data_IF_828726360876
#
_entry.id   IF_828726360876
#
_cell.length_a   1.000
_cell.length_b   1.000
_cell.length_c   1.000
_cell.angle_alpha   90.00
_cell.angle_beta   90.00
_cell.angle_gamma   90.00
#
_symmetry.space_group_name_H-M   'P 1'
#
loop_
_entity.id
_entity.type
_entity.pdbx_description
1 polymer ?
#
# COMPACT_ATOMS: atom_id res chain seq x y z
N UNK A 1 0.49 33.35 67.82
CA UNK A 1 -0.18 31.83 67.92
C UNK A 1 0.88 31.69 66.93
N UNK A 2 2.41 31.05 66.75
CA UNK A 2 3.24 29.59 67.38
C UNK A 2 2.15 28.85 66.89
N UNK A 3 2.75 27.66 66.13
CA UNK A 3 3.66 27.07 66.42
C UNK A 3 3.44 25.84 64.83
N UNK A 4 4.10 25.68 63.56
CA UNK A 4 5.30 24.87 63.30
C UNK A 4 4.89 23.19 63.12
N UNK A 5 5.54 22.67 61.84
CA UNK A 5 6.21 21.04 62.19
C UNK A 5 4.84 20.25 62.03
N UNK A 6 4.80 18.94 61.87
CA UNK A 6 6.43 18.53 61.12
C UNK A 6 6.04 17.32 59.62
N UNK A 7 6.67 16.81 58.97
CA UNK A 7 7.14 15.52 58.16
C UNK A 7 7.25 14.71 59.04
N UNK A 8 6.59 13.21 58.53
CA UNK A 8 7.28 11.92 58.64
C UNK A 8 7.06 11.06 57.66
N UNK A 9 8.41 10.78 57.26
CA UNK A 9 8.29 9.54 56.37
C UNK A 9 7.72 8.15 57.17
N UNK A 10 7.49 6.98 56.66
CA UNK A 10 7.85 5.60 56.54
C UNK A 10 7.19 4.22 55.63
N UNK A 11 8.59 4.16 54.53
CA UNK A 11 8.28 2.97 53.90
C UNK A 11 7.95 1.54 54.63
N UNK A 12 7.93 -0.15 54.29
CA UNK A 12 7.23 -0.64 52.74
C UNK A 12 6.73 -1.76 53.51
N UNK A 13 5.37 -1.97 52.92
CA UNK A 13 4.86 -3.45 53.27
C UNK A 13 5.05 -4.49 51.78
N UNK A 14 5.39 -5.44 52.36
CA UNK A 14 5.75 -6.51 51.99
C UNK A 14 4.60 -7.56 51.35
N UNK A 15 4.74 -8.61 50.02
CA UNK A 15 3.74 -9.46 49.53
C UNK A 15 2.97 -10.22 50.32
N UNK A 16 2.30 -11.04 49.89
CA UNK A 16 1.61 -12.70 50.05
C UNK A 16 -0.10 -12.56 51.23
N UNK A 17 -0.69 -13.57 50.85
CA UNK A 17 -0.49 -14.55 50.14
C UNK A 17 -2.17 -14.44 49.06
N UNK A 18 -1.95 -15.73 47.99
CA UNK A 18 -2.70 -16.23 47.20
C UNK A 18 -4.05 -17.00 47.91
N UNK A 19 -5.29 -16.52 47.68
CA UNK A 19 -6.19 -17.55 47.61
C UNK A 19 -6.32 -18.34 46.58
N UNK A 20 -6.88 -19.73 46.67
CA UNK A 20 -7.58 -20.55 46.04
C UNK A 20 -8.87 -20.59 45.76
N UNK A 21 -9.44 -20.49 44.78
CA UNK A 21 -10.88 -20.72 44.41
C UNK A 21 -11.02 -21.85 44.11
N UNK A 22 -12.11 -22.81 44.55
CA UNK A 22 -12.41 -24.37 44.84
C UNK A 22 -13.24 -24.38 43.84
N UNK A 23 -13.30 -25.81 43.11
CA UNK A 23 -14.46 -26.20 42.14
C UNK A 23 -15.29 -26.80 43.18
N UNK A 24 -16.90 -26.65 42.57
CA UNK A 24 -17.25 -27.69 43.07
C UNK A 24 -17.25 -29.55 42.47
N UNK A 25 -18.12 -30.33 43.60
CA UNK A 25 -17.99 -31.85 43.27
C UNK A 25 -18.93 -31.88 42.88
N UNK A 26 -19.73 -32.50 42.16
CA UNK A 26 -20.73 -33.50 41.98
C UNK A 26 -20.73 -35.26 41.97
N UNK A 27 -21.27 -35.69 43.17
CA UNK A 27 -21.05 -37.35 43.07
C UNK A 27 -21.99 -37.65 42.03
N UNK A 28 -21.77 -38.97 41.58
CA UNK A 28 -22.94 -39.97 40.88
C UNK A 28 -21.94 -41.41 40.99
N UNK A 29 -22.55 -42.21 41.19
CA UNK A 29 -22.13 -43.74 41.91
C UNK A 29 -22.47 -44.97 40.61
N UNK A 30 -21.90 -45.80 41.12
CA UNK A 30 -21.30 -46.58 39.65
C UNK A 30 -22.08 -47.61 38.69
N UNK A 31 -22.31 -48.05 37.73
CA UNK A 31 -22.76 -48.71 36.92
C UNK A 31 -22.65 -49.33 35.87
N UNK A 32 -21.94 -50.20 35.96
CA UNK A 32 -21.79 -51.41 34.57
C UNK A 32 -21.21 -51.24 32.82
N UNK A 33 -19.80 -52.07 32.95
CA UNK A 33 -19.54 -52.40 31.48
C UNK A 33 -20.47 -52.75 30.69
N UNK A 34 -20.54 -52.21 29.42
CA UNK A 34 -20.88 -52.53 28.03
C UNK A 34 -20.33 -52.37 26.84
N UNK A 35 -19.46 -53.18 26.10
CA UNK A 35 -18.79 -52.65 24.68
C UNK A 35 -19.91 -52.10 24.12
N UNK A 36 -19.33 -51.08 23.37
CA UNK A 36 -19.90 -50.72 22.24
C UNK A 36 -19.49 -51.62 20.56
N UNK A 37 -20.55 -52.05 19.77
CA UNK A 37 -20.05 -53.10 18.31
C UNK A 37 -19.28 -51.86 17.75
N UNK A 38 -18.38 -52.50 17.12
CA UNK A 38 -17.52 -52.00 16.44
C UNK A 38 -18.16 -51.75 14.77
N UNK A 39 -19.42 -52.16 14.58
CA UNK A 39 -20.08 -52.19 13.12
C UNK A 39 -20.81 -50.74 12.91
N UNK A 40 -20.87 -49.79 13.28
CA UNK A 40 -21.49 -48.60 13.33
C UNK A 40 -20.63 -47.44 12.32
N UNK A 41 -19.28 -47.82 12.62
CA UNK A 41 -17.83 -46.86 12.06
C UNK A 41 -17.55 -47.12 10.62
N UNK A 42 -17.98 -48.37 10.30
CA UNK A 42 -17.46 -48.96 9.19
C UNK A 42 -18.53 -48.40 7.66
N UNK A 43 -19.88 -48.56 8.15
CA UNK A 43 -21.31 -48.12 7.44
C UNK A 43 -21.07 -46.60 7.00
N UNK A 44 -20.48 -45.70 7.97
CA UNK A 44 -20.36 -44.14 7.68
C UNK A 44 -19.20 -43.95 7.10
N UNK A 45 -17.96 -44.51 6.85
CA UNK A 45 -16.74 -44.47 6.37
C UNK A 45 -17.29 -45.11 4.76
N UNK A 46 -18.13 -46.01 4.63
CA UNK A 46 -18.32 -45.95 2.98
C UNK A 46 -18.87 -45.77 2.22
N UNK A 47 -20.28 -44.79 3.06
CA UNK A 47 -21.35 -43.79 2.22
C UNK A 47 -20.00 -43.16 1.83
N UNK A 48 -19.45 -42.16 2.52
CA UNK A 48 -18.53 -41.08 2.06
C UNK A 48 -17.81 -41.58 1.26
N UNK A 49 -17.10 -42.02 0.92
CA UNK A 49 -16.24 -42.47 -0.35
C UNK A 49 -17.05 -42.97 -1.70
N UNK A 50 -18.29 -42.95 -1.30
CA UNK A 50 -19.19 -43.36 -2.30
C UNK A 50 -19.21 -42.16 -3.41
N UNK A 51 -19.44 -41.26 -2.56
CA UNK A 51 -20.27 -39.81 -2.92
C UNK A 51 -18.95 -38.84 -3.74
N UNK A 52 -17.45 -39.10 -3.27
CA UNK A 52 -16.60 -38.47 -3.23
C UNK A 52 -16.02 -38.80 -4.81
N UNK A 53 -16.31 -39.72 -5.32
CA UNK A 53 -15.52 -40.60 -6.34
C UNK A 53 -16.59 -40.09 -7.57
N UNK A 54 -18.35 -39.74 -7.44
CA UNK A 54 -18.96 -39.13 -8.43
C UNK A 54 -19.18 -38.14 -8.79
N UNK A 55 -18.62 -37.42 -7.48
CA UNK A 55 -18.25 -35.37 -8.07
C UNK A 55 -17.24 -35.37 -8.91
N UNK A 56 -15.88 -36.14 -8.33
CA UNK A 56 -14.73 -36.43 -9.30
C UNK A 56 -14.57 -36.60 -10.68
N UNK A 57 -15.48 -37.51 -10.98
CA UNK A 57 -16.27 -37.92 -12.14
C UNK A 57 -16.94 -37.33 -13.19
N UNK A 58 -17.50 -36.37 -12.94
CA UNK A 58 -18.31 -35.04 -12.96
C UNK A 58 -18.01 -33.76 -13.15
N UNK A 59 -16.79 -33.55 -12.97
CA UNK A 59 -15.76 -32.63 -13.16
C UNK A 59 -15.09 -32.80 -14.07
N UNK A 60 -14.66 -34.37 -14.30
CA UNK A 60 -13.39 -34.58 -15.19
C UNK A 60 -14.07 -35.03 -16.53
N UNK A 61 -14.87 -34.30 -17.42
CA UNK A 61 -15.28 -34.69 -18.55
C UNK A 61 -15.74 -33.58 -19.63
N UNK A 62 -14.82 -33.58 -20.76
CA UNK A 62 -14.53 -32.18 -21.43
C UNK A 62 -15.44 -32.01 -22.84
N UNK A 63 -16.53 -31.18 -22.87
CA UNK A 63 -17.38 -30.65 -23.95
C UNK A 63 -16.57 -29.66 -24.66
N UNK A 64 -15.72 -29.07 -25.66
CA UNK A 64 -15.75 -28.50 -26.13
C UNK A 64 -15.16 -27.55 -26.61
N UNK A 65 -13.99 -27.68 -26.68
CA UNK A 65 -13.12 -26.59 -27.50
C UNK A 65 -13.36 -26.20 -29.04
N UNK A 66 -13.99 -24.89 -28.89
CA UNK A 66 -14.18 -24.65 -30.71
C UNK A 66 -12.93 -24.16 -31.33
N UNK A 67 -12.10 -24.75 -32.08
CA UNK A 67 -11.24 -24.43 -32.16
C UNK A 67 -11.31 -23.00 -33.55
N UNK A 68 -10.88 -22.17 -33.43
CA UNK A 68 -10.33 -20.79 -33.65
C UNK A 68 -9.11 -20.87 -33.35
N UNK A 69 -8.44 -20.95 -34.76
CA UNK A 69 -6.86 -21.20 -34.81
C UNK A 69 -6.61 -19.53 -34.39
N UNK A 70 -6.31 -19.08 -33.38
CA UNK A 70 -5.32 -17.65 -33.04
C UNK A 70 -4.08 -18.22 -33.87
N UNK A 71 -3.48 -16.61 -34.21
CA UNK A 71 -2.09 -17.52 -35.16
C UNK A 71 -0.86 -17.48 -33.64
N UNK A 72 0.08 -18.23 -34.02
CA UNK A 72 0.91 -18.46 -33.32
C UNK A 72 1.99 -17.27 -32.81
N UNK A 73 1.69 -16.53 -32.06
CA UNK A 73 2.54 -15.07 -31.31
C UNK A 73 3.64 -16.86 -30.92
N UNK A 74 4.94 -16.34 -31.42
CA UNK A 74 6.16 -17.15 -31.25
C UNK A 74 6.56 -16.48 -29.94
N UNK A 75 6.41 -17.42 -28.66
CA UNK A 75 6.57 -17.32 -27.85
C UNK A 75 7.95 -17.25 -27.76
N UNK A 76 9.16 -16.12 -27.62
CA UNK A 76 10.31 -15.91 -27.71
C UNK A 76 10.99 -17.24 -26.79
N UNK A 77 11.58 -18.11 -26.92
CA UNK A 77 12.00 -19.12 -26.23
C UNK A 77 13.29 -18.33 -25.49
N UNK A 78 13.14 -19.09 -23.85
CA UNK A 78 13.95 -18.32 -23.43
C UNK A 78 15.30 -18.53 -23.71
N UNK A 79 16.51 -17.33 -23.78
CA UNK A 79 17.64 -17.17 -24.16
C UNK A 79 17.25 -16.74 -25.90
N UNK A 80 16.69 -16.38 -26.59
CA UNK A 80 16.25 -16.46 -28.05
C UNK A 80 16.77 -15.01 -28.11
N UNK A 81 17.28 -14.70 -27.09
CA UNK A 81 18.28 -12.36 -27.41
C UNK A 81 19.57 -12.40 -27.30
N UNK A 82 19.67 -11.46 -27.63
CA UNK A 82 21.39 -11.59 -27.62
C UNK A 82 22.08 -11.35 -26.17
N UNK A 83 23.35 -11.32 -25.86
CA UNK A 83 23.68 -11.14 -24.44
C UNK A 83 23.05 -9.74 -24.11
N UNK A 84 22.73 -10.00 -22.85
CA UNK A 84 22.13 -8.67 -22.15
C UNK A 84 23.30 -8.35 -20.57
N UNK A 85 22.77 -7.57 -20.11
CA UNK A 85 23.06 -6.83 -18.68
C UNK A 85 23.10 -8.31 -17.32
N UNK A 86 22.21 -9.37 -17.94
CA UNK A 86 21.62 -10.46 -16.97
C UNK A 86 22.69 -11.24 -17.57
N UNK A 87 23.79 -11.35 -18.10
CA UNK A 87 24.64 -12.30 -18.61
C UNK A 87 25.81 -11.53 -17.66
N UNK A 88 25.53 -10.38 -17.26
CA UNK A 88 27.11 -9.84 -16.45
C UNK A 88 27.33 -10.31 -15.07
N UNK A 89 27.83 -11.63 -14.52
CA UNK A 89 27.94 -11.68 -13.10
C UNK A 89 27.93 -10.74 -12.41
N UNK A 90 28.75 -9.42 -12.32
CA UNK A 90 28.86 -8.67 -11.83
C UNK A 90 27.38 -7.65 -11.12
N UNK A 91 26.23 -8.24 -12.09
CA UNK A 91 24.86 -7.27 -12.07
C UNK A 91 24.06 -8.11 -10.91
N UNK A 92 23.96 -7.39 -9.56
CA UNK A 92 23.43 -8.04 -9.00
C UNK A 92 21.87 -7.22 -8.51
N UNK A 93 21.05 -7.98 -7.92
CA UNK A 93 19.79 -7.70 -7.38
C UNK A 93 19.52 -6.95 -5.62
N UNK A 94 21.06 -7.52 -5.10
CA UNK A 94 21.14 -7.07 -3.55
C UNK A 94 21.63 -5.70 -3.99
N UNK A 95 21.24 -5.12 -2.17
CA UNK A 95 21.93 -3.93 -1.99
C UNK A 95 23.39 -3.81 -1.86
N UNK A 96 24.23 -4.83 -1.25
CA UNK A 96 25.13 -4.81 -0.97
C UNK A 96 26.72 -4.47 -2.51
N UNK A 97 25.93 -5.08 -3.64
CA UNK A 97 26.75 -4.60 -4.70
C UNK A 97 26.02 -3.84 -6.05
N UNK A 98 27.60 -2.25 -5.68
CA UNK A 98 26.61 -1.21 -6.65
C UNK A 98 26.84 -1.91 -8.16
N UNK A 99 25.59 -1.36 -8.37
CA UNK A 99 25.86 -1.46 -10.10
C UNK A 99 26.07 -0.15 -10.80
N UNK A 100 27.03 -0.09 -11.57
CA UNK A 100 27.42 1.27 -12.34
C UNK A 100 26.97 1.34 -13.71
N UNK A 101 27.46 2.14 -14.62
CA UNK A 101 26.50 2.17 -16.05
C UNK A 101 24.98 1.66 -16.38
N UNK A 102 24.11 1.99 -14.93
CA UNK A 102 23.22 1.42 -15.07
C UNK A 102 22.02 1.82 -16.45
N UNK A 103 22.20 2.76 -16.57
CA UNK A 103 21.24 3.72 -17.60
C UNK A 103 21.65 3.27 -19.15
N UNK A 104 23.20 3.06 -19.35
CA UNK A 104 23.26 2.32 -20.45
C UNK A 104 23.09 0.84 -20.92
N UNK A 105 23.03 -0.06 -19.72
CA UNK A 105 23.12 -1.57 -19.27
C UNK A 105 21.09 -1.47 -19.56
N UNK A 106 20.38 -0.54 -19.44
CA UNK A 106 18.82 -0.32 -19.48
C UNK A 106 18.78 -0.57 -20.71
N UNK A 107 19.23 1.15 -21.42
CA UNK A 107 18.77 1.27 -22.68
C UNK A 107 19.25 0.21 -23.50
N UNK A 108 20.41 -0.33 -23.25
CA UNK A 108 20.68 -1.58 -24.46
C UNK A 108 19.84 -2.45 -24.30
N UNK A 109 19.23 -3.07 -23.40
CA UNK A 109 18.09 -3.78 -23.06
C UNK A 109 16.71 -3.41 -23.55
N UNK A 110 16.44 -2.37 -23.54
CA UNK A 110 15.27 -1.42 -24.28
C UNK A 110 15.22 -1.58 -25.34
N UNK A 111 16.56 -1.33 -26.16
CA UNK A 111 16.69 -1.39 -27.48
C UNK A 111 16.41 -2.69 -27.61
N UNK A 112 16.69 -4.36 -27.44
CA UNK A 112 16.67 -5.11 -27.98
C UNK A 112 15.73 -6.04 -27.77
N UNK A 113 14.51 -5.64 -26.56
CA UNK A 113 13.74 -5.90 -26.25
C UNK A 113 12.17 -4.64 -27.03
N UNK A 114 12.26 -4.16 -27.78
CA UNK A 114 11.99 -3.36 -28.79
C UNK A 114 9.98 -3.40 -28.67
N UNK A 115 9.51 -5.06 -28.86
CA UNK A 115 8.20 -4.93 -28.71
C UNK A 115 7.56 -4.63 -27.09
N UNK A 116 8.60 -5.37 -25.95
CA UNK A 116 8.65 -5.05 -24.98
C UNK A 116 8.60 -3.47 -24.99
N UNK A 117 9.20 -3.05 -25.07
CA UNK A 117 9.59 -1.19 -25.25
C UNK A 117 8.54 -0.27 -25.55
N UNK A 118 7.76 -1.05 -26.66
CA UNK A 118 6.18 -0.38 -27.30
C UNK A 118 5.21 -0.95 -26.55
N UNK A 119 5.33 -2.04 -25.80
CA UNK A 119 4.03 -1.60 -25.04
C UNK A 119 3.17 -1.13 -24.18
N UNK A 120 4.18 -0.19 -23.65
CA UNK A 120 3.32 1.40 -23.16
C UNK A 120 2.67 2.44 -24.09
N UNK A 121 1.35 2.12 -24.15
CA UNK A 121 0.13 2.77 -25.13
C UNK A 121 0.71 3.92 -25.75
N UNK A 122 1.13 4.76 -26.09
CA UNK A 122 1.39 5.96 -26.76
C UNK A 122 2.39 7.19 -26.26
N UNK A 123 3.49 6.04 -25.85
CA UNK A 123 4.25 7.25 -25.45
C UNK A 123 4.29 7.41 -23.53
N UNK A 124 3.12 7.02 -23.05
CA UNK A 124 3.50 7.06 -21.79
C UNK A 124 4.08 6.50 -21.03
N UNK A 125 5.35 6.57 -20.28
CA UNK A 125 5.62 5.95 -19.20
C UNK A 125 5.47 5.06 -18.34
N UNK A 126 5.95 3.67 -18.52
CA UNK A 126 5.42 2.46 -17.80
C UNK A 126 5.92 3.03 -16.01
N UNK A 127 4.93 2.36 -15.63
CA UNK A 127 4.75 2.27 -13.84
C UNK A 127 4.29 1.26 -13.53
N UNK A 128 5.67 1.09 -12.22
CA UNK A 128 5.64 -0.31 -11.25
C UNK A 128 5.44 0.12 -9.89
N UNK A 129 3.95 -0.26 -9.69
CA UNK A 129 3.72 -0.28 -8.26
C UNK A 129 4.32 -1.32 -7.51
N UNK A 130 4.91 -0.96 -6.50
CA UNK A 130 5.12 -2.04 -5.72
C UNK A 130 5.09 -1.69 -4.55
N UNK A 131 4.50 -2.43 -3.02
CA UNK A 131 3.95 -2.59 -2.02
C UNK A 131 4.19 -3.80 -1.23
N UNK A 132 4.56 -3.81 -0.22
CA UNK A 132 4.10 -5.03 0.57
C UNK A 132 4.28 -5.15 2.02
N UNK A 133 4.01 -6.31 2.60
CA UNK A 133 3.80 -6.70 4.19
C UNK A 133 4.65 -7.79 4.33
N UNK A 134 4.79 -7.71 5.75
CA UNK A 134 5.72 -8.73 6.76
C UNK A 134 5.13 -10.21 6.38
N UNK A 135 6.08 -11.39 6.01
CA UNK A 135 5.57 -12.63 5.75
C UNK A 135 5.18 -13.39 7.03
N UNK A 136 5.33 -12.77 8.25
CA UNK A 136 4.54 -13.28 9.62
C UNK A 136 2.97 -12.95 9.81
N UNK A 137 2.30 -14.07 9.74
CA UNK A 137 1.06 -12.99 10.70
C UNK A 137 0.78 -12.27 11.26
N UNK A 138 0.43 -11.24 11.24
CA UNK A 138 -0.46 -10.20 11.68
C UNK A 138 -0.26 -10.13 13.41
N UNK A 139 0.38 -9.68 14.51
CA UNK A 139 -0.03 -9.87 15.85
C UNK A 139 -1.01 -8.89 15.79
N UNK A 140 -1.66 -7.97 14.99
CA UNK A 140 -2.94 -7.46 15.48
C UNK A 140 -4.18 -8.41 14.71
N UNK A 141 -5.53 -9.34 15.90
CA UNK A 141 -6.59 -10.35 15.21
C UNK A 141 -7.37 -9.77 13.83
N UNK A 142 -7.33 -8.39 13.09
CA UNK A 142 -8.07 -7.87 11.93
C UNK A 142 -6.98 -7.73 11.21
N UNK A 143 -5.53 -7.56 11.48
CA UNK A 143 -4.51 -6.85 10.56
C UNK A 143 -4.56 -7.63 9.35
N UNK A 144 -4.34 -8.78 8.94
CA UNK A 144 -4.29 -9.68 7.92
C UNK A 144 -5.69 -9.57 7.31
N UNK A 145 -6.42 -9.57 7.30
CA UNK A 145 -8.29 -9.08 6.78
C UNK A 145 -8.10 -7.42 6.60
N UNK A 146 -7.20 -6.50 6.96
CA UNK A 146 -7.00 -5.19 6.69
C UNK A 146 -5.92 -5.35 5.23
N UNK A 147 -4.86 -6.19 5.85
CA UNK A 147 -3.94 -5.79 4.63
C UNK A 147 -4.69 -7.01 3.19
N UNK A 148 -5.34 -8.02 3.33
CA UNK A 148 -6.24 -8.61 2.22
C UNK A 148 -6.75 -7.61 1.62
N UNK A 149 -7.82 -6.54 2.54
CA UNK A 149 -8.23 -5.51 2.01
C UNK A 149 -7.61 -4.50 1.60
N UNK A 150 -6.38 -3.86 1.66
CA UNK A 150 -5.59 -2.74 1.21
C UNK A 150 -4.72 -3.79 -0.16
N UNK A 151 -4.54 -4.85 -0.20
CA UNK A 151 -4.00 -5.63 -1.46
C UNK A 151 -5.08 -5.55 -2.19
N UNK A 152 -6.55 -5.47 -2.23
CA UNK A 152 -7.56 -5.66 -3.29
C UNK A 152 -7.59 -4.10 -3.85
N UNK A 153 -7.29 -2.90 -2.75
CA UNK A 153 -7.74 -1.53 -3.69
C UNK A 153 -6.76 -1.51 -4.27
N UNK A 154 -5.08 -1.72 -4.19
CA UNK A 154 -3.86 -1.68 -5.01
C UNK A 154 -4.47 -2.41 -6.19
N UNK A 155 -4.68 -3.63 -6.34
CA UNK A 155 -4.96 -4.67 -7.21
C UNK A 155 -5.94 -3.74 -7.96
N UNK A 156 -6.86 -3.21 -7.14
CA UNK A 156 -7.92 -2.61 -9.11
C UNK A 156 -7.57 -1.55 -9.46
N UNK A 157 -6.97 -0.36 -8.40
CA UNK A 157 -6.65 0.39 -8.96
C UNK A 157 -5.22 0.02 -10.15
N UNK A 158 -4.63 -0.74 -10.25
CA UNK A 158 -3.65 -1.46 -11.16
C UNK A 158 -4.06 -1.82 -12.66
N UNK A 159 -5.36 -2.65 -12.26
CA UNK A 159 -5.82 -2.93 -13.11
C UNK A 159 -6.76 -1.95 -13.77
N UNK A 160 -7.75 -1.07 -13.62
CA UNK A 160 -8.24 0.04 -14.00
C UNK A 160 -7.33 1.36 -14.51
N UNK A 161 -6.13 1.08 -14.21
CA UNK A 161 -4.91 2.78 -14.80
C UNK A 161 -3.67 1.66 -15.46
N UNK A 162 -3.90 0.75 -16.01
CA UNK A 162 -3.05 -0.24 -16.63
C UNK A 162 -1.46 -0.07 -15.74
N UNK A 163 -1.13 -0.03 -14.18
CA UNK A 163 -0.35 -0.22 -13.86
C UNK A 163 -0.11 -1.43 -13.47
N UNK A 164 1.12 -1.83 -13.70
CA UNK A 164 1.70 -3.27 -13.10
C UNK A 164 1.68 -3.21 -11.38
N UNK A 165 1.50 -4.19 -10.52
CA UNK A 165 1.65 -4.76 -9.31
C UNK A 165 2.53 -5.57 -9.07
N UNK A 166 3.44 -5.35 -7.98
CA UNK A 166 4.22 -5.63 -7.58
C UNK A 166 4.39 -5.90 -6.15
N UNK A 167 3.73 -7.07 -5.77
CA UNK A 167 3.57 -7.19 -3.86
C UNK A 167 4.39 -8.12 -2.90
N UNK A 168 5.51 -7.28 -2.20
CA UNK A 168 6.48 -8.49 -1.40
C UNK A 168 5.64 -9.01 -0.57
N UNK A 169 6.35 -9.95 -0.06
CA UNK A 169 5.72 -10.80 1.21
C UNK A 169 7.45 -11.24 2.01
N UNK A 170 8.15 -10.52 1.62
CA UNK A 170 9.57 -11.44 1.93
C UNK A 170 10.99 -10.48 2.43
N UNK A 171 11.50 -10.88 3.30
CA UNK A 171 12.78 -10.11 3.36
C UNK A 171 14.20 -10.12 2.80
N UNK A 172 14.11 -9.24 1.79
CA UNK A 172 14.83 -10.13 0.75
C UNK A 172 16.30 -9.32 1.25
N UNK A 173 16.78 -8.79 2.39
CA UNK A 173 17.45 -8.44 2.89
C UNK A 173 17.88 -7.94 4.37
N UNK A 174 17.47 -9.40 5.29
CA UNK A 174 17.01 -9.50 6.50
C UNK A 174 17.59 -8.84 7.84
N UNK A 175 18.33 -8.22 7.45
CA UNK A 175 18.98 -6.86 8.34
C UNK A 175 18.37 -5.35 8.09
N UNK A 176 17.68 -5.22 6.80
CA UNK A 176 16.74 -4.27 6.62
C UNK A 176 15.05 -4.52 6.73
N UNK A 177 14.63 -4.33 7.77
CA UNK A 177 13.15 -4.86 8.46
C UNK A 177 12.15 -3.24 8.20
N UNK A 178 10.99 -3.49 8.64
CA UNK A 178 10.00 -2.70 8.57
C UNK A 178 10.06 -1.97 7.92
N UNK A 179 9.93 -0.18 8.23
CA UNK A 179 10.25 0.78 6.94
C UNK A 179 11.31 0.71 6.29
N UNK A 180 12.50 -0.18 6.54
CA UNK A 180 14.02 -0.06 6.07
C UNK A 180 13.76 -1.00 4.76
N UNK A 181 12.72 -2.09 4.97
CA UNK A 181 11.96 -3.05 3.72
C UNK A 181 12.22 -2.81 2.22
N UNK A 182 11.60 -1.44 2.25
CA UNK A 182 11.15 -1.10 1.14
C UNK A 182 12.70 -1.32 0.35
N UNK A 183 13.47 -0.44 0.67
CA UNK A 183 14.86 -0.21 0.02
C UNK A 183 15.22 -1.41 -1.04
N UNK A 184 15.51 -2.78 -0.28
CA UNK A 184 16.38 -4.00 -1.14
C UNK A 184 15.01 -4.32 -2.34
N UNK A 185 13.60 -4.41 -2.03
CA UNK A 185 12.32 -4.81 -2.68
C UNK A 185 12.61 -3.51 -3.96
N UNK A 186 12.59 -2.26 -4.30
CA UNK A 186 12.67 -1.18 -5.30
C UNK A 186 13.90 -1.43 -5.75
N UNK A 187 15.11 -1.82 -4.92
CA UNK A 187 16.37 -2.15 -6.06
C UNK A 187 16.33 -3.49 -6.78
N UNK A 188 15.46 -4.59 -5.97
CA UNK A 188 15.83 -5.64 -6.49
C UNK A 188 14.71 -5.45 -8.42
N UNK A 189 13.70 -5.00 -7.63
CA UNK A 189 12.35 -4.39 -8.93
C UNK A 189 12.61 -3.52 -10.51
N UNK A 190 13.79 -2.75 -9.70
CA UNK A 190 14.56 -1.83 -10.72
C UNK A 190 15.15 -2.76 -11.92
N UNK A 191 15.73 -3.54 -11.46
CA UNK A 191 16.96 -4.42 -12.03
C UNK A 191 15.99 -5.46 -12.53
N UNK A 192 14.93 -5.90 -12.31
CA UNK A 192 14.09 -7.39 -12.53
C UNK A 192 12.93 -6.39 -13.68
N UNK A 193 12.81 -5.49 -13.61
CA UNK A 193 11.74 -4.52 -14.58
C UNK A 193 12.71 -3.00 -15.53
N UNK A 194 13.36 -3.48 -15.99
CA UNK A 194 13.97 -2.68 -16.91
C UNK A 194 13.37 -1.72 -17.94
N UNK A 195 12.02 -2.14 -17.88
CA UNK A 195 10.96 -1.47 -19.05
C UNK A 195 9.97 -0.80 -18.10
N UNK A 196 10.58 -0.82 -16.91
CA UNK A 196 9.65 0.11 -15.57
C UNK A 196 10.20 1.56 -16.28
N UNK A 197 9.90 2.47 -16.10
CA UNK A 197 10.57 3.98 -15.99
C UNK A 197 9.98 4.11 -14.36
N UNK A 198 9.13 4.05 -14.18
CA UNK A 198 8.97 4.80 -12.56
C UNK A 198 8.40 3.43 -11.70
N UNK A 199 9.16 2.99 -10.63
CA UNK A 199 8.60 2.24 -9.52
C UNK A 199 8.07 2.97 -8.60
N UNK A 200 6.99 3.04 -8.33
CA UNK A 200 5.99 3.49 -7.53
C UNK A 200 5.94 2.71 -6.28
N UNK A 201 6.38 3.02 -5.00
CA UNK A 201 6.66 2.43 -3.72
C UNK A 201 4.86 3.09 -3.36
N UNK A 202 3.95 2.40 -2.78
CA UNK A 202 3.13 2.39 -1.77
C UNK A 202 3.18 1.35 -0.88
N UNK A 203 3.10 1.86 0.72
CA UNK A 203 3.10 1.39 1.74
C UNK A 203 1.97 0.58 2.26
N UNK A 204 2.07 -0.26 2.15
CA UNK A 204 0.90 -1.48 2.69
C UNK A 204 -0.67 -0.76 3.14
N UNK A 205 -0.79 0.25 4.50
CA UNK A 205 -1.50 0.86 4.98
C UNK A 205 -1.91 2.28 4.01
N UNK A 206 -1.38 2.51 2.79
CA UNK A 206 -1.98 3.40 2.00
C UNK A 206 -3.09 2.83 1.28
N UNK A 207 -4.47 3.67 1.08
CA UNK A 207 -5.40 3.70 0.25
C UNK A 207 -5.22 4.56 -0.86
N UNK A 208 -5.48 4.02 -2.39
CA UNK A 208 -5.88 4.55 -3.39
C UNK A 208 -7.28 5.06 -2.67
N UNK A 209 -7.57 6.33 -2.59
CA UNK A 209 -9.50 6.47 -2.54
C UNK A 209 -10.04 7.38 -4.08
N UNK A 210 -8.76 8.20 -5.02
CA UNK A 210 -9.44 7.99 -6.38
C UNK A 210 -9.35 7.03 -7.32
N UNK A 211 -10.04 6.43 -7.23
CA UNK A 211 -9.81 5.31 -8.54
C UNK A 211 -9.77 5.95 -10.05
N UNK A 212 -10.29 6.86 -10.20
CA UNK A 212 -10.26 7.52 -11.63
C UNK A 212 -8.80 8.43 -12.08
N UNK A 213 -7.89 8.68 -10.74
CA UNK A 213 -7.01 9.34 -10.64
C UNK A 213 -5.40 8.70 -11.48
N UNK A 214 -5.13 9.96 -12.37
CA UNK A 214 -3.72 9.02 -13.26
C UNK A 214 -2.72 10.14 -12.64
N UNK A 215 -1.61 9.28 -12.43
CA UNK A 215 -0.39 10.04 -12.23
C UNK A 215 0.27 11.34 -13.34
N UNK A 216 0.58 12.40 -13.32
CA UNK A 216 0.40 13.50 -13.90
C UNK A 216 2.16 13.57 -14.78
N UNK A 217 2.61 11.99 -15.17
CA UNK A 217 4.01 11.67 -15.12
C UNK A 217 4.97 12.89 -15.76
N UNK A 218 4.34 13.37 -16.52
CA UNK A 218 4.55 14.64 -18.01
C UNK A 218 5.73 15.59 -16.83
N UNK A 219 4.66 15.87 -15.59
CA UNK A 219 5.27 17.18 -14.34
C UNK A 219 6.50 16.74 -13.78
N UNK A 220 6.58 15.07 -14.22
CA UNK A 220 8.24 14.92 -13.24
C UNK A 220 9.21 15.04 -13.76
N UNK A 221 8.94 14.90 -15.40
CA UNK A 221 9.85 14.82 -16.24
C UNK A 221 11.44 14.83 -16.21
N UNK A 222 11.24 16.12 -15.67
CA UNK A 222 12.99 16.54 -14.90
C UNK A 222 13.72 15.98 -13.68
N UNK A 223 13.34 14.96 -13.04
CA UNK A 223 12.96 14.66 -11.58
C UNK A 223 13.09 13.01 -11.72
N UNK A 224 13.77 12.37 -10.99
CA UNK A 224 13.83 11.19 -10.07
C UNK A 224 13.08 10.78 -9.42
N UNK A 225 12.86 11.60 -8.33
CA UNK A 225 12.38 11.07 -7.13
C UNK A 225 11.14 12.09 -6.83
N UNK A 226 9.92 11.86 -6.86
CA UNK A 226 8.82 12.29 -6.52
C UNK A 226 8.16 11.67 -5.04
N UNK A 227 8.42 12.98 -4.09
CA UNK A 227 7.22 12.34 -2.76
C UNK A 227 6.15 13.63 -2.64
N UNK A 228 5.57 12.98 -1.33
CA UNK A 228 4.61 14.14 -0.82
C UNK A 228 5.33 14.90 0.03
N UNK A 229 4.94 16.54 -0.08
CA UNK A 229 5.59 17.29 0.98
C UNK A 229 5.71 18.60 0.37
N UNK A 230 6.44 19.65 1.90
CA UNK A 230 6.27 21.09 1.28
C UNK A 230 7.57 21.70 0.97
N UNK A 231 8.13 22.27 0.12
CA UNK A 231 9.11 22.97 0.09
C UNK A 231 9.50 23.83 0.74
N UNK A 232 9.00 24.58 1.63
CA UNK A 232 9.57 25.39 2.31
C UNK A 232 9.93 24.68 3.77
N UNK A 233 9.00 24.01 3.83
CA UNK A 233 9.01 22.81 5.13
C UNK A 233 10.26 21.84 5.44
N UNK A 234 10.41 21.71 3.89
CA UNK A 234 11.75 20.62 3.65
C UNK A 234 13.26 21.51 3.84
N UNK A 235 12.96 22.44 3.15
CA UNK A 235 14.05 23.07 2.46
C UNK A 235 14.47 24.60 3.33
N UNK A 236 13.20 24.97 4.04
CA UNK A 236 13.65 26.72 4.68
C UNK A 236 13.02 26.82 6.24
N UNK A 237 12.09 25.75 6.62
CA UNK A 237 12.11 25.90 7.87
C UNK A 237 13.21 25.61 9.22
N UNK A 238 12.97 26.05 10.27
CA UNK A 238 13.81 26.24 11.17
C UNK A 238 13.60 26.35 12.35
N UNK A 239 12.75 25.06 12.93
CA UNK A 239 13.37 23.86 13.22
C UNK A 239 12.92 23.19 11.92
N UNK A 240 14.02 22.21 11.36
CA UNK A 240 13.23 21.47 10.12
C UNK A 240 12.21 20.31 11.16
N UNK A 241 11.28 19.94 9.99
CA UNK A 241 10.08 18.63 10.81
C UNK A 241 10.47 17.34 10.21
N UNK A 242 10.46 16.50 10.66
CA UNK A 242 10.57 15.17 10.24
C UNK A 242 9.28 14.83 9.37
N UNK A 243 8.38 15.54 9.67
CA UNK A 243 7.10 15.10 8.58
C UNK A 243 6.81 16.38 7.99
N UNK A 244 7.95 16.70 7.22
CA UNK A 244 7.48 17.54 6.20
C UNK A 244 7.76 17.30 4.68
N UNK A 245 7.86 16.28 4.78
CA UNK A 245 7.87 14.91 3.20
C UNK A 245 7.48 13.87 4.23
N UNK A 246 6.35 12.88 3.53
CA UNK A 246 6.57 11.67 3.49
C UNK A 246 6.78 10.44 2.32
N UNK A 247 7.35 9.40 3.04
CA UNK A 247 8.51 8.61 2.44
C UNK A 247 7.42 6.83 2.49
N UNK A 248 6.13 6.88 2.86
CA UNK A 248 5.32 5.88 2.70
C UNK A 248 5.09 5.69 1.28
N UNK A 249 4.80 7.03 0.53
CA UNK A 249 4.33 6.90 -1.01
C UNK A 249 5.17 7.78 -1.95
N UNK A 250 5.71 7.34 -2.73
CA UNK A 250 7.08 7.91 -3.56
C UNK A 250 7.18 7.67 -4.83
N UNK A 251 7.43 8.09 -6.22
CA UNK A 251 7.52 7.52 -7.50
C UNK A 251 9.34 8.16 -7.41
N UNK A 252 9.96 6.71 -8.05
CA UNK A 252 11.37 6.89 -7.99
C UNK A 252 12.21 5.85 -9.07
N UNK A 253 12.43 6.82 -10.47
CA UNK A 253 12.77 6.49 -11.54
C UNK A 253 13.92 5.31 -11.97
N UNK A 254 14.23 4.28 -12.45
CA UNK A 254 14.57 3.31 -12.65
C UNK A 254 15.49 3.66 -13.69
N UNK A 255 16.69 4.44 -13.08
CA UNK A 255 17.96 5.07 -13.59
C UNK A 255 19.09 4.97 -12.59
N UNK A 256 20.89 5.57 -12.72
CA UNK A 256 21.67 4.57 -12.18
C UNK A 256 21.45 6.21 -11.27
N UNK A 257 20.99 7.40 -11.08
CA UNK A 257 20.89 8.15 -10.16
C UNK A 257 20.21 7.61 -8.48
N UNK A 258 18.99 7.16 -8.87
CA UNK A 258 18.07 6.05 -8.22
C UNK A 258 19.17 4.95 -7.28
N UNK A 259 19.49 4.17 -8.10
CA UNK A 259 20.91 3.11 -7.46
C UNK A 259 21.63 4.21 -6.18
N UNK A 260 22.25 5.38 -6.72
CA UNK A 260 23.19 5.76 -6.02
C UNK A 260 22.07 6.55 -5.00
N UNK A 261 21.42 7.12 -4.95
CA UNK A 261 20.28 7.97 -4.15
C UNK A 261 19.74 6.44 -3.14
N UNK A 262 19.41 5.44 -3.57
CA UNK A 262 18.83 4.35 -2.63
C UNK A 262 19.83 3.59 -1.69
N UNK A 263 21.42 3.64 -1.96
CA UNK A 263 22.56 3.16 -1.37
C UNK A 263 23.15 4.21 -0.17
N UNK A 264 22.69 5.80 -0.83
CA UNK A 264 23.04 6.36 0.17
C UNK A 264 21.91 6.47 1.57
N UNK A 265 20.82 6.48 0.70
CA UNK A 265 19.57 6.51 2.12
C UNK A 265 19.57 5.02 2.64
N UNK A 266 19.71 4.05 2.54
CA UNK A 266 20.27 2.85 3.31
C UNK A 266 21.52 2.89 3.35
N UNK A 267 22.05 3.85 3.88
CA UNK A 267 23.60 3.91 4.41
C UNK A 267 22.99 4.38 6.17
N UNK A 268 22.02 5.23 6.19
CA UNK A 268 21.28 5.65 7.59
C UNK A 268 20.71 4.37 8.43
N UNK A 269 20.30 3.13 7.68
CA UNK A 269 19.35 2.23 7.72
C UNK A 269 20.11 0.77 8.87
N UNK A 270 19.47 0.21 9.21
CA UNK A 270 20.20 -1.43 10.39
C UNK A 270 21.04 -2.13 10.13
N UNK A 271 21.30 -1.90 8.30
CA UNK A 271 22.14 -2.42 8.32
C UNK A 271 23.87 -2.17 8.42
N UNK A 272 23.76 -1.17 8.76
CA UNK A 272 24.87 -0.32 9.59
C UNK A 272 25.27 -1.21 10.98
N UNK A 273 26.36 -0.95 11.33
CA UNK A 273 26.94 -1.24 12.95
C UNK A 273 25.66 -0.99 13.75
N UNK A 274 25.36 -1.47 14.65
CA UNK A 274 24.74 -1.12 15.87
C UNK A 274 25.05 0.28 16.60
N UNK A 275 26.24 -0.04 16.76
CA UNK A 275 26.64 1.94 17.14
C UNK A 275 26.27 2.43 15.52
N UNK A 276 26.37 2.71 14.71
CA UNK A 276 26.20 3.65 13.55
C UNK A 276 25.06 4.01 13.49
N UNK A 277 23.88 2.71 13.50
CA UNK A 277 22.63 2.62 13.50
C UNK A 277 22.07 3.99 14.61
N UNK A 278 22.49 3.27 15.97
CA UNK A 278 22.04 4.12 17.12
C UNK A 278 22.69 5.85 17.20
N UNK A 279 23.67 5.82 16.63
CA UNK A 279 24.63 7.20 16.14
C UNK A 279 23.36 8.01 14.94
N UNK A 280 22.90 7.48 14.02
CA UNK A 280 22.06 8.06 13.18
C UNK A 280 20.50 7.84 14.21
N UNK A 281 20.09 7.69 14.75
CA UNK A 281 18.89 8.00 15.27
C UNK A 281 18.78 9.38 16.45
N UNK A 282 20.41 9.11 17.14
CA UNK A 282 20.62 10.04 17.63
C UNK A 282 20.34 11.56 17.03
N UNK A 283 21.23 11.49 15.66
CA UNK A 283 21.52 12.48 15.02
C UNK A 283 20.35 12.69 14.13
N UNK A 284 19.48 12.54 13.78
CA UNK A 284 17.81 12.23 13.64
C UNK A 284 17.14 13.01 14.34
N UNK A 285 17.15 12.53 15.37
CA UNK A 285 16.36 13.32 17.09
C UNK A 285 17.00 14.39 17.43
N UNK A 286 18.42 14.93 17.12
CA UNK A 286 18.59 16.02 17.59
C UNK A 286 18.46 17.00 16.62
N UNK A 287 18.59 16.79 14.99
CA UNK A 287 18.27 17.59 13.74
C UNK A 287 16.66 18.05 13.97
N UNK A 288 15.81 16.94 14.05
CA UNK A 288 14.19 17.04 14.20
C UNK A 288 13.57 17.26 15.60
N UNK A 289 12.96 18.38 16.32
CA UNK A 289 12.78 18.42 17.54
C UNK A 289 11.46 17.92 17.68
N UNK A 290 10.43 17.68 16.33
CA UNK A 290 9.59 17.28 16.85
C UNK A 290 9.61 15.54 16.42
N UNK A 291 10.42 15.10 15.96
CA UNK A 291 10.34 13.87 16.13
C UNK A 291 10.61 12.86 17.17
N UNK A 292 10.06 12.17 17.16
CA UNK A 292 9.43 11.32 18.67
C UNK A 292 9.69 9.97 19.02
N UNK A 293 10.89 9.34 18.17
CA UNK A 293 11.44 8.12 18.53
C UNK A 293 12.99 8.40 18.27
N UNK A 294 14.09 7.85 19.14
CA UNK A 294 15.19 8.14 19.29
C UNK A 294 15.83 6.67 18.49
N UNK A 295 15.36 6.58 17.12
CA UNK A 295 15.56 5.25 15.80
C UNK A 295 16.04 5.94 14.62
N UNK A 296 16.43 5.62 13.75
CA UNK A 296 16.61 6.18 12.59
C UNK A 296 15.81 5.35 11.82
N UNK A 297 14.93 5.93 10.75
CA UNK A 297 13.83 5.71 10.01
C UNK A 297 13.94 6.42 8.59
N UNK A 298 13.40 6.06 7.80
CA UNK A 298 13.66 6.05 6.05
C UNK A 298 13.27 7.19 5.90
N UNK A 299 12.10 7.73 6.61
CA UNK A 299 11.79 9.02 6.32
C UNK A 299 12.10 10.44 6.87
N UNK A 300 13.07 10.04 8.17
CA UNK A 300 13.59 11.22 8.93
C UNK A 300 14.99 11.67 8.36
N UNK A 301 15.72 9.88 7.57
CA UNK A 301 16.77 10.01 6.81
C UNK A 301 16.70 10.61 5.50
N UNK A 302 15.62 10.21 4.65
CA UNK A 302 15.37 11.16 3.27
C UNK A 302 15.15 12.27 4.15
N UNK A 303 14.36 13.15 4.92
CA UNK A 303 14.47 14.55 5.17
C UNK A 303 15.85 14.89 5.24
N UNK A 304 16.34 14.59 6.01
CA UNK A 304 17.96 15.00 6.59
C UNK A 304 18.73 14.85 5.25
N UNK A 305 19.21 13.53 4.28
CA UNK A 305 19.60 13.99 3.11
C UNK A 305 19.44 15.10 2.13
N UNK A 306 18.07 15.47 2.38
CA UNK A 306 17.58 16.35 0.91
C UNK A 306 18.14 18.09 1.46
N UNK A 307 17.76 18.42 2.88
CA UNK A 307 18.43 19.34 4.18
C UNK A 307 19.48 20.33 4.50
N UNK A 308 20.59 18.84 3.61
CA UNK A 308 22.04 19.12 3.75
C UNK A 308 22.21 20.31 3.06
N UNK A 309 23.33 21.06 3.26
CA UNK A 309 23.65 22.38 2.33
C UNK A 309 24.55 21.79 1.17
N UNK A 310 24.46 22.12 0.04
CA UNK A 310 24.95 21.47 -1.30
C UNK A 310 24.55 20.10 -1.20
N UNK A 311 23.34 19.70 -0.60
CA UNK A 311 23.11 17.84 -1.46
C UNK A 311 22.64 17.54 -2.35
N UNK A 312 23.72 16.79 -3.09
CA UNK A 312 23.60 16.72 -4.65
C UNK A 312 22.21 16.13 -4.95
N UNK A 313 21.35 15.87 -4.19
CA UNK A 313 20.28 15.12 -4.14
C UNK A 313 19.32 15.73 -4.73
N UNK A 314 19.30 17.32 -4.10
CA UNK A 314 17.64 17.99 -4.10
C UNK A 314 17.55 18.21 -5.20
N UNK A 315 18.06 18.51 -6.33
CA UNK A 315 17.49 18.84 -8.01
C UNK A 315 17.27 17.68 -8.73
N UNK A 316 16.92 16.80 -7.84
CA UNK A 316 16.64 15.79 -8.72
C UNK A 316 15.25 14.86 -7.94
N UNK A 317 15.00 15.99 -6.98
CA UNK A 317 13.42 14.99 -5.93
C UNK A 317 12.47 16.70 -6.63
N UNK A 318 11.63 16.50 -6.92
CA UNK A 318 9.74 16.66 -6.62
C UNK A 318 9.71 16.99 -5.45
N UNK A 319 8.96 17.68 -4.67
CA UNK A 319 7.91 17.59 -3.72
C UNK A 319 6.58 18.16 -3.79
N UNK A 320 5.86 17.23 -4.41
CA UNK A 320 4.32 17.01 -4.47
C UNK A 320 3.37 17.31 -3.48
N UNK A 321 3.08 18.69 -3.55
CA UNK A 321 1.27 19.10 -2.57
C UNK A 321 0.22 19.92 -3.31
N UNK A 322 0.52 19.64 -4.91
CA UNK A 322 -0.71 20.17 -5.41
C UNK A 322 -1.89 19.15 -5.29
N UNK A 323 -1.42 17.85 -5.10
CA UNK A 323 -2.58 16.84 -4.79
C UNK A 323 -2.65 16.42 -3.13
N UNK A 324 -3.20 14.98 -3.04
CA UNK A 324 -2.77 14.17 -1.83
C UNK A 324 -2.50 12.96 -2.93
N UNK A 325 -1.07 13.43 -3.28
CA UNK A 325 0.05 12.16 -3.12
C UNK A 325 0.02 11.19 -2.34
N UNK A 326 0.58 11.63 -1.14
CA UNK A 326 -0.08 11.11 0.29
C UNK A 326 -0.83 12.04 0.86
N UNK A 327 -2.06 11.67 1.45
CA UNK A 327 -2.66 12.44 2.21
C UNK A 327 -3.09 11.62 3.94
N UNK A 328 -2.69 12.66 5.03
CA UNK A 328 -3.12 12.20 6.53
C UNK A 328 -4.56 11.83 6.43
N UNK A 329 -4.77 10.63 6.66
CA UNK A 329 -6.04 9.94 7.24
C UNK A 329 -7.32 10.75 7.93
N UNK A 330 -6.71 11.77 9.00
CA UNK A 330 -7.98 12.25 10.29
C UNK A 330 -7.83 13.83 8.97
N UNK A 331 -7.36 13.93 8.51
CA UNK A 331 -8.16 15.50 7.59
C UNK A 331 -8.95 14.86 6.59
N UNK A 332 -8.99 13.67 6.06
CA UNK A 332 -9.58 13.19 4.54
C UNK A 332 -10.96 12.51 5.34
N UNK A 333 -10.58 11.49 6.28
CA UNK A 333 -12.15 10.04 6.39
C UNK A 333 -13.33 10.61 7.20
N UNK A 334 -13.29 11.59 7.54
CA UNK A 334 -14.38 12.45 7.91
C UNK A 334 -15.00 13.23 6.82
N UNK A 335 -14.14 13.46 5.85
CA UNK A 335 -15.25 13.85 4.76
C UNK A 335 -15.94 13.67 3.96
N UNK A 336 -15.29 12.15 4.03
CA UNK A 336 -15.66 11.38 2.59
C UNK A 336 -16.91 11.58 2.03
N UNK A 337 -17.67 11.12 2.78
CA UNK A 337 -19.29 11.40 2.51
C UNK A 337 -19.87 12.26 2.03
N UNK A 338 -19.32 13.66 2.49
CA UNK A 338 -19.57 15.12 0.97
C UNK A 338 -18.73 15.02 0.09
N UNK A 339 -17.27 14.51 0.35
CA UNK A 339 -16.75 14.27 -1.34
C UNK A 339 -18.03 13.39 -1.97
N UNK A 340 -18.26 12.06 -1.56
CA UNK A 340 -19.22 11.42 -2.39
C UNK A 340 -20.38 12.74 -2.69
N UNK A 341 -21.21 13.38 -2.19
CA UNK A 341 -22.17 13.84 -2.42
C UNK A 341 -22.09 15.19 -3.19
N UNK A 342 -21.03 15.64 -3.10
CA UNK A 342 -20.88 16.45 -4.25
C UNK A 342 -20.23 16.22 -5.90
N UNK A 343 -19.62 14.90 -5.62
CA UNK A 343 -19.42 14.35 -7.08
C UNK A 343 -20.97 13.71 -7.67
N UNK A 344 -22.05 13.55 -6.43
CA UNK A 344 -23.30 13.02 -6.74
C UNK A 344 -23.61 14.12 -7.50
N UNK A 345 -23.81 15.32 -7.00
CA UNK A 345 -24.30 16.45 -7.17
C UNK A 345 -23.59 17.18 -8.36
N UNK A 346 -22.69 16.95 -9.02
CA UNK A 346 -21.87 17.50 -10.06
C UNK A 346 -22.66 16.37 -11.58
N UNK A 347 -23.09 14.82 -10.84
CA UNK A 347 -23.28 13.89 -12.04
C UNK A 347 -24.39 14.46 -12.20
N UNK A 348 -25.55 14.94 -11.67
CA UNK A 348 -26.85 15.42 -11.72
C UNK A 348 -27.16 16.46 -12.90
N UNK A 349 -26.19 17.49 -13.05
CA UNK A 349 -26.03 19.04 -13.45
C UNK A 349 -26.96 18.12 -14.64
N UNK A 350 -27.09 19.30 -15.47
CA UNK A 350 -27.36 19.36 -16.82
C UNK A 350 -26.39 19.18 -17.81
N UNK A 351 -26.37 18.31 -18.78
CA UNK A 351 -25.74 17.84 -19.82
C UNK A 351 -24.40 16.89 -19.42
N UNK A 352 -24.34 16.67 -17.79
CA UNK A 352 -24.10 15.35 -17.30
C UNK A 352 -23.84 14.12 -17.66
N UNK A 353 -25.34 14.25 -18.56
CA UNK A 353 -25.98 12.42 -18.41
C UNK A 353 -25.18 11.45 -18.70
N UNK A 354 -23.61 11.89 -19.97
CA UNK A 354 -22.82 10.94 -20.34
C UNK A 354 -21.95 10.08 -19.08
N UNK A 355 -21.70 11.08 -18.05
CA UNK A 355 -20.96 10.68 -17.09
C UNK A 355 -21.68 9.51 -15.99
N UNK A 356 -22.93 9.60 -16.10
CA UNK A 356 -23.84 8.17 -15.39
C UNK A 356 -24.28 6.92 -16.37
N UNK A 357 -24.28 6.96 -17.72
CA UNK A 357 -24.31 6.44 -18.60
C UNK A 357 -23.49 4.78 -17.97
N UNK A 358 -24.12 3.78 -17.95
CA UNK A 358 -23.65 2.61 -17.44
C UNK A 358 -22.58 2.00 -18.98
N UNK A 359 -21.40 1.34 -18.21
CA UNK A 359 -20.37 0.94 -19.76
C UNK A 359 -19.79 0.12 -18.75
N UNK A 360 -18.84 -0.37 -19.92
CA UNK A 360 -18.14 -2.01 -19.49
C UNK A 360 -16.56 -1.24 -18.85
N UNK A 361 -16.37 -1.60 -17.74
CA UNK A 361 -14.94 -1.27 -16.84
C UNK A 361 -13.75 -1.63 -17.79
N UNK A 362 -13.72 -2.04 -18.82
CA UNK A 362 -12.85 -1.91 -20.57
C UNK A 362 -12.71 0.13 -20.63
N UNK A 363 -14.07 0.47 -20.34
CA UNK A 363 -14.20 2.32 -20.54
C UNK A 363 -13.93 3.05 -19.69
N UNK A 364 -13.06 2.38 -18.47
CA UNK A 364 -12.81 3.35 -17.54
C UNK A 364 -12.14 4.74 -17.44
N UNK A 365 -10.84 4.30 -18.10
CA UNK A 365 -10.44 5.39 -18.72
C UNK A 365 -10.69 6.58 -19.27
N UNK A 366 -11.76 6.25 -20.39
CA UNK A 366 -12.20 7.18 -21.17
C UNK A 366 -13.81 8.24 -19.67
N UNK A 367 -13.97 7.29 -19.41
CA UNK A 367 -14.99 7.95 -18.28
C UNK A 367 -14.50 8.96 -17.11
N UNK A 368 -12.86 8.02 -16.26
CA UNK A 368 -12.36 8.86 -15.41
C UNK A 368 -11.96 10.22 -15.95
N UNK A 369 -11.39 10.47 -16.99
CA UNK A 369 -11.05 11.45 -17.76
C UNK A 369 -12.69 12.22 -17.97
N UNK A 370 -13.22 11.71 -18.73
CA UNK A 370 -14.46 12.45 -18.87
C UNK A 370 -15.32 13.24 -17.27
N UNK A 371 -15.08 12.77 -16.61
CA UNK A 371 -15.17 13.14 -15.12
C UNK A 371 -14.63 13.81 -14.52
N UNK A 372 -12.49 13.97 -15.25
CA UNK A 372 -11.83 15.11 -14.30
C UNK A 372 -11.98 16.30 -15.14
N UNK A 373 -12.37 16.31 -16.56
CA UNK A 373 -12.65 17.57 -17.21
C UNK A 373 -13.98 18.50 -16.81
N UNK A 374 -15.32 17.57 -15.49
CA UNK A 374 -16.19 17.92 -15.36
C UNK A 374 -15.86 19.32 -13.64
N UNK A 375 -14.70 18.56 -13.44
CA UNK A 375 -14.43 19.05 -11.82
C UNK A 375 -14.66 20.31 -11.37
N UNK A 376 -13.46 21.12 -12.79
CA UNK A 376 -13.75 22.36 -12.01
C UNK A 376 -14.56 23.34 -12.53
N UNK A 377 -15.65 23.04 -13.43
CA UNK A 377 -16.76 23.44 -13.52
C UNK A 377 -18.13 22.81 -12.17
N UNK A 378 -17.63 22.09 -11.75
CA UNK A 378 -17.89 21.89 -10.16
C UNK A 378 -17.86 22.27 -9.05
N UNK A 379 -16.88 23.43 -8.78
CA UNK A 379 -15.68 23.87 -7.72
C UNK A 379 -15.00 22.37 -7.11
N UNK A 380 -15.07 21.63 -7.93
CA UNK A 380 -14.37 20.18 -7.50
C UNK A 380 -12.68 19.89 -8.01
N UNK A 381 -12.35 21.15 -8.43
CA UNK A 381 -10.89 21.26 -9.18
C UNK A 381 -9.59 21.45 -7.85
N UNK A 382 -10.17 21.52 -7.07
CA UNK A 382 -8.90 21.59 -5.88
C UNK A 382 -8.93 20.47 -5.20
N UNK A 383 -7.77 19.83 -4.54
CA UNK A 383 -6.80 19.13 -3.28
C UNK A 383 -6.92 19.75 -2.00
N UNK A 384 -7.17 19.16 -1.25
CA UNK A 384 -6.23 19.14 0.00
C UNK A 384 -7.47 19.57 1.24
N UNK A 385 -7.02 20.58 2.30
CA UNK A 385 -7.88 20.72 3.35
C UNK A 385 -9.30 21.73 2.72
N UNK A 386 -8.99 22.56 1.98
CA UNK A 386 -9.55 23.68 1.67
C UNK A 386 -10.59 23.13 0.42
N UNK A 387 -9.96 21.77 -0.22
CA UNK A 387 -10.72 21.37 -1.70
C UNK A 387 -11.51 20.54 -1.07
N UNK A 388 -12.51 19.73 -2.68
CA UNK A 388 -13.46 19.07 -2.66
C UNK A 388 -12.98 18.14 -3.70
N UNK A 389 -12.14 17.75 -4.52
CA UNK A 389 -11.18 17.04 -4.98
C UNK A 389 -11.10 15.81 -4.04
N UNK A 390 -11.99 14.71 -4.67
CA UNK A 390 -11.08 13.11 -4.13
C UNK A 390 -9.58 13.49 -3.72
N UNK A 391 -9.22 12.89 -2.37
CA UNK A 391 -7.78 12.55 -2.34
C UNK A 391 -7.60 11.36 -3.32
N UNK A 392 -6.12 12.02 -3.78
CA UNK A 392 -6.02 10.24 -4.57
C UNK A 392 -5.34 9.56 -3.82
N UNK A 393 -4.28 9.53 -2.82
CA UNK A 393 -4.10 8.25 -1.75
C UNK A 393 -4.55 8.69 -0.03
N UNK A 394 -5.03 8.13 0.78
CA UNK A 394 -4.89 8.28 2.11
C UNK A 394 -4.78 7.53 2.67
N UNK A 395 -3.48 8.00 3.75
CA UNK A 395 -2.42 7.20 4.52
C UNK A 395 -2.76 6.68 5.83
N UNK A 396 -3.23 5.64 6.25
CA UNK A 396 -3.37 5.55 7.88
C UNK A 396 -1.49 5.75 8.03
N UNK A 397 -1.02 6.23 8.52
CA UNK A 397 0.24 6.52 9.00
C UNK A 397 0.25 6.42 10.72
N UNK A 398 0.96 5.97 11.23
CA UNK A 398 0.65 5.40 13.13
C UNK A 398 -0.23 4.98 13.30
N UNK A 399 -1.11 4.21 12.26
CA UNK A 399 -2.22 3.27 12.73
C UNK A 399 -2.03 1.72 12.72
N UNK A 400 -0.65 1.46 12.18
CA UNK A 400 -0.01 0.00 12.23
C UNK A 400 -1.01 -1.38 12.11
N UNK A 401 -1.62 -1.48 11.39
CA UNK A 401 -3.12 -2.01 11.34
C UNK A 401 -2.83 -3.76 11.70
N UNK A 402 -1.06 -4.21 10.95
CA UNK A 402 -0.70 -5.29 11.61
C UNK A 402 -0.20 -5.39 12.60
N UNK A 403 0.85 -4.77 13.08
CA UNK A 403 1.43 -4.74 14.24
C UNK A 403 0.35 -4.88 15.44
N UNK A 404 -1.03 -3.68 15.38
CA UNK A 404 -1.74 -3.47 16.69
C UNK A 404 -0.83 -2.52 17.49
N UNK A 405 0.36 -2.21 17.69
CA UNK A 405 0.89 -0.96 18.32
C UNK A 405 0.77 0.24 17.51
N UNK A 406 -0.29 0.42 17.77
CA UNK A 406 -0.84 2.18 17.43
C UNK A 406 -0.38 3.13 17.66
N UNK A 407 -0.19 4.58 17.34
CA UNK A 407 0.00 5.67 18.11
C UNK A 407 -0.71 5.55 19.37
N UNK A 408 -0.42 6.18 20.26
CA UNK A 408 -1.30 6.74 21.40
C UNK A 408 -2.53 7.27 21.68
N UNK A 409 -1.80 8.01 20.14
CA UNK A 409 -2.97 9.19 19.84
C UNK A 409 -4.01 9.00 19.10
N UNK A 410 -4.30 7.52 18.89
CA UNK A 410 -5.29 7.26 17.86
C UNK A 410 -6.18 6.37 18.76
N UNK A 411 -7.40 6.46 18.89
CA UNK A 411 -8.40 4.66 19.15
C UNK A 411 -7.92 3.77 18.11
N UNK A 412 -8.21 2.53 18.78
CA UNK A 412 -7.79 1.39 17.73
C UNK A 412 -9.34 1.38 16.83
N UNK A 413 -10.60 1.74 17.36
CA UNK A 413 -12.26 1.60 16.68
C UNK A 413 -11.48 2.94 15.61
N UNK A 414 -10.85 4.22 16.07
CA UNK A 414 -11.01 4.58 14.55
C UNK A 414 -9.98 4.64 13.29
N UNK A 415 -9.11 3.77 13.59
CA UNK A 415 -8.30 3.48 12.54
C UNK A 415 -8.52 2.52 11.88
N UNK A 416 -9.14 1.40 12.61
CA UNK A 416 -9.82 0.03 11.49
C UNK A 416 -11.39 0.61 10.93
N UNK A 417 -12.25 1.60 11.25
CA UNK A 417 -12.75 1.96 10.65
C UNK A 417 -12.89 2.86 9.81
N UNK A 418 -11.67 4.01 10.05
CA UNK A 418 -10.87 5.28 9.03
C UNK A 418 -10.50 3.91 7.70
N UNK A 419 -10.31 2.73 8.15
CA UNK A 419 -9.37 2.10 7.25
C UNK A 419 -10.85 1.61 6.39
N UNK A 420 -11.67 1.49 6.98
CA UNK A 420 -12.96 0.62 6.14
C UNK A 420 -13.52 1.85 5.59
N UNK A 421 -13.75 3.12 5.88
CA UNK A 421 -14.75 3.70 5.29
C UNK A 421 -13.58 4.15 4.16
N UNK A 422 -12.46 4.26 4.40
CA UNK A 422 -11.75 4.83 3.04
C UNK A 422 -11.67 3.53 2.04
N UNK A 423 -11.68 2.17 1.91
CA UNK A 423 -11.97 1.09 1.68
C UNK A 423 -13.41 1.27 0.55
N UNK A 424 -14.16 1.44 1.10
CA UNK A 424 -15.09 1.30 0.65
C UNK A 424 -15.25 2.63 0.27
N UNK A 425 -15.10 3.80 0.30
CA UNK A 425 -15.39 4.94 -0.67
C UNK A 425 -14.40 4.37 -1.85
N UNK A 426 -13.04 4.21 -1.88
CA UNK A 426 -12.46 4.04 -3.24
C UNK A 426 -13.38 2.16 -3.69
N UNK A 427 -13.78 1.30 -3.08
CA UNK A 427 -14.74 0.39 -3.76
C UNK A 427 -15.68 0.82 -4.42
N UNK A 428 -16.48 1.97 -3.60
CA UNK A 428 -18.00 2.15 -4.41
C UNK A 428 -17.74 2.66 -6.18
N UNK A 429 -16.05 3.09 -5.92
CA UNK A 429 -16.08 3.72 -7.47
C UNK A 429 -16.08 2.69 -8.46
N UNK A 430 -15.49 1.45 -7.96
CA UNK A 430 -15.04 0.02 -8.90
C UNK A 430 -16.41 -0.46 -9.09
N UNK A 431 -17.20 -0.63 -7.91
CA UNK A 431 -18.51 -1.93 -7.65
C UNK A 431 -19.46 -0.91 -8.62
N UNK A 432 -19.25 0.61 -9.00
CA UNK A 432 -20.52 1.73 -9.78
C UNK A 432 -20.32 0.91 -11.14
N UNK A 433 -19.13 0.13 -11.76
CA UNK A 433 -19.25 -0.60 -13.05
C UNK A 433 -19.87 -1.98 -13.12
N UNK A 434 -20.09 -2.72 -11.89
CA UNK A 434 -21.04 -3.54 -11.48
C UNK A 434 -22.35 -3.35 -11.17
N UNK A 435 -23.10 -2.18 -11.14
CA UNK A 435 -24.21 -1.57 -10.60
C UNK A 435 -24.16 -2.01 -9.24
N UNK A 436 -23.42 -1.57 -8.39
CA UNK A 436 -23.39 -1.70 -6.74
C UNK A 436 -22.79 -0.60 -6.36
N UNK A 437 -22.92 -0.34 -5.02
CA UNK A 437 -22.03 0.68 -4.21
C UNK A 437 -22.31 0.08 -2.62
N UNK A 438 -21.64 -0.13 -1.72
CA UNK A 438 -21.88 -0.32 -0.49
C UNK A 438 -23.17 0.41 0.26
N UNK A 439 -23.77 -0.07 1.10
CA UNK A 439 -25.20 0.33 2.14
C UNK A 439 -24.71 1.89 2.82
N UNK A 440 -23.37 1.17 3.15
CA UNK A 440 -22.82 2.84 3.84
C UNK A 440 -21.73 2.62 4.39
N UNK A 441 -20.76 3.70 4.52
CA UNK A 441 -19.40 4.00 4.78
C UNK A 441 -18.54 2.55 5.76
N UNK A 442 -19.23 1.52 6.45
CA UNK A 442 -18.80 0.80 7.54
C UNK A 442 -19.40 -0.83 7.38
N UNK A 443 -20.11 -0.65 6.36
CA UNK A 443 -20.73 -1.90 5.84
C UNK A 443 -20.14 -2.92 5.08
N UNK A 444 -20.23 -3.80 4.54
CA UNK A 444 -19.39 -5.02 3.77
C UNK A 444 -20.84 -5.01 2.69
N UNK A 445 -22.13 -5.03 3.30
CA UNK A 445 -23.65 -5.29 2.66
C UNK A 445 -23.21 -4.35 0.82
N UNK A 446 -23.54 -4.78 0.38
CA UNK A 446 -24.28 -3.38 -0.89
C UNK A 446 -25.64 -3.63 -1.31
N UNK A 447 -25.86 -2.32 -2.16
CA UNK A 447 -27.01 -1.96 -2.82
C UNK A 447 -26.81 -2.06 -4.46
N UNK A 448 -28.13 -2.68 -4.94
CA UNK A 448 -27.98 -2.18 -6.10
C UNK A 448 -28.32 -0.75 -6.63
N UNK A 449 -27.34 -0.68 -7.31
CA UNK A 449 -27.59 1.08 -8.25
C UNK A 449 -28.96 1.44 -9.45
N UNK A 450 -29.76 2.77 -8.81
CA UNK A 450 -30.54 2.91 -10.25
C UNK A 450 -29.87 2.70 -11.72
N UNK A 451 -30.63 3.17 -12.82
CA UNK A 451 -30.38 2.43 -14.03
C UNK A 451 -29.07 3.62 -14.02
N UNK A 452 -29.59 4.72 -13.74
CA UNK A 452 -28.91 6.17 -14.04
C UNK A 452 -28.24 6.94 -13.29
N UNK A 453 -27.72 5.97 -11.90
CA UNK A 453 -26.97 6.33 -10.77
C UNK A 453 -26.05 7.94 -11.06
N UNK A 454 -25.76 8.50 -10.20
CA UNK A 454 -26.77 9.55 -9.30
C UNK A 454 -28.15 9.53 -10.12
N UNK A 455 -29.13 9.15 -9.83
CA UNK A 455 -30.59 9.47 -10.71
C UNK A 455 -31.00 10.73 -10.88
N UNK A 456 -31.40 11.62 -11.54
CA UNK A 456 -32.05 12.93 -11.48
C UNK A 456 -32.78 12.88 -10.41
N UNK A 457 -32.76 14.25 -9.79
CA UNK A 457 -33.77 14.19 -8.66
C UNK A 457 -35.43 14.69 -9.33
#
# INVERSE_FOLDING_TARGET
MRSTAAARHLHPWKRGPRHRQQQPTSTTAPRGNRARPWFADAVLFTAGASLGVVLLLTLASPFSSSSQSRPSTSTPGVGVGGRTFYDDPEVAYTIDRPITGWDEKRADWLRAQSEIAAGGGDGEERVLMVSGSQPEPCGSLVGDNLLTRLLKNKLDYCRLNGVQLLYNTALLWPSMDRYWAKIPVIRAAMVAHPEAEWVWWVDSDAVLTDMDFRLPLRRYRGHNLVAHGWRHLVYESTPPSWTSLNAGVFLIRNCQWSLDFMAAWASMGPDSTPQEYARWGAVLTDTFKDKMFNESDDQSALVYMLLQSGSPWRDKVYLESDYYFEGYWLEITGRLGNVTDRYDAMERRPGAARLRRRHAEREHAAYAAARDAALPGAGLGESGVNGWRRPFVTHFTGCQPCSGHRNEHYSGRSCDEGIRAALNFADDQVLRAYGFRHADQLTDAVRPLPFDHPAKR
#
